data_IF_047443323497
#
_entry.id   IF_047443323497
#
_cell.length_a   1.000
_cell.length_b   1.000
_cell.length_c   1.000
_cell.angle_alpha   90.00
_cell.angle_beta   90.00
_cell.angle_gamma   90.00
#
_symmetry.space_group_name_H-M   'P 1'
#
loop_
_entity.id
_entity.type
_entity.pdbx_description
1 polymer ?
#
# COMPACT_ATOMS: atom_id res chain seq x y z
N UNK A 1 -19.79 3.66 6.16
CA UNK A 1 -18.77 2.30 7.06
C UNK A 1 -17.89 3.30 6.01
N UNK A 2 -16.46 3.23 6.77
CA UNK A 2 -15.27 3.70 6.33
C UNK A 2 -14.54 2.44 4.80
N UNK A 3 -13.67 2.76 3.95
CA UNK A 3 -13.46 1.47 3.15
C UNK A 3 -12.28 2.29 2.78
N UNK A 4 -11.58 0.52 2.70
CA UNK A 4 -9.94 0.78 2.15
C UNK A 4 -10.02 -0.71 1.08
N UNK A 5 -9.17 0.16 -0.16
CA UNK A 5 -9.02 -1.17 -1.06
C UNK A 5 -7.24 -1.43 -0.55
N UNK A 6 -6.83 -2.60 -1.35
CA UNK A 6 -5.76 -3.23 -1.22
C UNK A 6 -5.53 -3.58 -2.83
N UNK A 7 -4.34 -3.88 -3.14
CA UNK A 7 -3.92 -4.18 -4.44
C UNK A 7 -2.32 -4.73 -4.14
N UNK A 8 -2.23 -5.33 -5.31
CA UNK A 8 -0.49 -6.31 -5.49
C UNK A 8 -0.55 -6.26 -6.80
N UNK A 9 0.88 -5.14 -6.83
CA UNK A 9 1.35 -4.81 -8.58
C UNK A 9 1.71 -6.43 -9.36
N UNK A 10 2.11 -7.23 -8.66
CA UNK A 10 3.01 -8.63 -9.23
C UNK A 10 3.37 -8.15 -10.38
N UNK A 11 3.06 -9.23 -11.30
CA UNK A 11 3.79 -9.46 -12.64
C UNK A 11 2.15 -8.65 -13.70
N UNK A 12 1.57 -8.38 -13.01
CA UNK A 12 0.60 -7.45 -13.94
C UNK A 12 0.85 -6.66 -15.46
N UNK A 13 0.31 -6.35 -16.44
CA UNK A 13 0.45 -5.64 -16.95
C UNK A 13 -0.10 -4.30 -16.56
N UNK A 14 0.89 -3.00 -16.75
CA UNK A 14 -0.13 -1.30 -16.56
C UNK A 14 -1.46 -1.11 -16.71
N UNK A 15 -1.97 -2.18 -18.07
CA UNK A 15 -3.00 -1.43 -18.10
C UNK A 15 -4.33 -2.74 -17.03
N UNK A 16 -3.90 -3.82 -17.26
CA UNK A 16 -4.76 -4.42 -16.43
C UNK A 16 -4.47 -4.29 -15.09
N UNK A 17 -3.73 -3.91 -14.55
CA UNK A 17 -3.86 -3.13 -13.28
C UNK A 17 -4.59 -1.80 -12.95
N UNK A 18 -4.35 -0.64 -13.98
CA UNK A 18 -5.50 0.02 -14.41
C UNK A 18 -7.07 -0.35 -14.21
N UNK A 19 -7.27 -1.53 -15.28
CA UNK A 19 -8.29 -1.91 -15.41
C UNK A 19 -9.31 -2.36 -13.70
N UNK A 20 -8.38 -3.11 -13.03
CA UNK A 20 -8.36 -3.80 -11.68
C UNK A 20 -8.75 -2.47 -10.51
N UNK A 21 -8.08 -1.21 -11.11
CA UNK A 21 -8.55 -0.17 -10.31
C UNK A 21 -9.86 0.48 -10.43
N UNK A 22 -9.73 0.84 -11.87
CA UNK A 22 -11.01 1.33 -12.52
C UNK A 22 -12.16 0.89 -12.25
N UNK A 23 -12.47 -0.59 -11.89
CA UNK A 23 -13.51 -1.74 -11.87
C UNK A 23 -14.03 -1.42 -10.45
N UNK A 24 -12.78 -0.74 -9.59
CA UNK A 24 -13.15 -0.53 -7.93
C UNK A 24 -13.99 1.01 -7.54
N UNK A 25 -13.58 1.63 -8.99
CA UNK A 25 -13.39 3.04 -8.96
C UNK A 25 -12.19 3.61 -7.55
N UNK A 26 -11.09 3.18 -7.79
CA UNK A 26 -10.16 3.92 -6.92
C UNK A 26 -9.30 4.85 -7.23
N UNK A 27 -9.77 6.20 -6.62
CA UNK A 27 -9.12 7.37 -6.79
C UNK A 27 -7.98 7.87 -6.40
N UNK A 28 -7.57 6.84 -5.65
CA UNK A 28 -5.69 7.11 -4.97
C UNK A 28 -5.13 5.63 -4.87
N UNK A 29 -3.80 5.77 -5.15
CA UNK A 29 -2.78 5.08 -4.88
C UNK A 29 -1.82 5.51 -3.43
N UNK A 30 -2.37 4.38 -2.32
CA UNK A 30 -1.40 4.83 -1.42
C UNK A 30 -0.04 3.72 -1.49
N UNK A 31 0.81 3.70 -1.91
CA UNK A 31 2.15 3.00 -2.63
C UNK A 31 3.11 2.80 -1.26
N UNK A 32 2.83 1.79 -0.59
CA UNK A 32 3.48 1.07 0.88
C UNK A 32 5.09 0.03 0.62
N UNK A 33 5.50 0.35 -0.82
CA UNK A 33 6.39 -0.44 -1.07
C UNK A 33 7.68 0.59 -0.51
N UNK A 34 9.09 0.06 0.41
CA UNK A 34 9.96 0.36 0.35
C UNK A 34 10.94 1.46 -0.37
N UNK A 35 10.70 0.50 -1.72
CA UNK A 35 11.82 0.48 -2.70
C UNK A 35 10.55 0.09 -3.95
N UNK A 36 9.98 1.55 -4.46
CA UNK A 36 9.40 1.13 -5.58
C UNK A 36 10.29 1.38 -6.54
N UNK A 37 10.89 0.42 -6.98
CA UNK A 37 11.71 0.43 -8.16
C UNK A 37 12.52 -0.95 -8.42
N UNK A 38 12.04 -1.78 -9.45
CA UNK A 38 12.66 -3.04 -9.76
C UNK A 38 12.94 -3.06 -11.37
N UNK A 39 13.90 -3.79 -11.52
CA UNK A 39 14.31 -3.93 -13.33
C UNK A 39 13.70 -5.01 -13.42
N UNK A 40 12.73 -5.72 -12.67
CA UNK A 40 11.51 -7.03 -13.45
C UNK A 40 10.33 -6.60 -13.69
N UNK A 41 9.91 -5.41 -12.96
CA UNK A 41 8.15 -4.82 -13.19
C UNK A 41 8.63 -3.38 -13.49
N UNK A 42 9.20 -2.82 -14.38
CA UNK A 42 9.43 -1.23 -14.49
C UNK A 42 8.37 -0.33 -14.69
N UNK A 43 7.10 -1.03 -14.97
CA UNK A 43 6.06 -0.32 -15.40
C UNK A 43 5.40 0.18 -14.05
N UNK A 44 6.14 -0.12 -13.05
CA UNK A 44 5.73 -0.27 -11.75
C UNK A 44 6.73 0.88 -11.13
N UNK A 45 7.91 1.01 -11.72
CA UNK A 45 8.69 1.89 -10.86
C UNK A 45 8.00 3.61 -11.25
N UNK A 46 8.37 4.02 -9.15
CA UNK A 46 7.16 5.23 -9.01
C UNK A 46 7.25 6.12 -10.15
N UNK A 47 7.69 7.14 -11.03
CA UNK A 47 7.67 7.79 -11.77
C UNK A 47 6.95 7.34 -13.03
N UNK A 48 7.07 5.80 -13.43
CA UNK A 48 6.49 5.80 -15.07
C UNK A 48 4.74 5.19 -14.05
N UNK A 49 4.64 4.78 -13.05
CA UNK A 49 3.33 4.35 -12.41
C UNK A 49 2.65 5.50 -12.26
N UNK A 50 3.65 6.82 -11.55
CA UNK A 50 2.78 8.23 -10.98
C UNK A 50 2.15 8.74 -12.12
N UNK A 51 2.85 9.02 -13.16
CA UNK A 51 2.53 9.53 -14.53
C UNK A 51 1.31 8.79 -15.21
N UNK A 52 1.21 7.40 -15.25
CA UNK A 52 0.24 6.34 -15.53
C UNK A 52 -1.19 6.92 -14.62
N UNK A 53 -0.88 6.62 -13.96
CA UNK A 53 -2.19 7.06 -12.84
C UNK A 53 -2.68 8.35 -12.56
N UNK A 54 -1.66 9.41 -12.94
CA UNK A 54 -2.75 10.62 -13.27
C UNK A 54 -3.43 10.70 -14.59
N UNK A 55 -2.69 10.34 -15.71
CA UNK A 55 -3.58 10.04 -16.84
C UNK A 55 -4.69 9.53 -16.64
N UNK A 56 -5.10 8.40 -15.61
CA UNK A 56 -6.43 7.91 -15.52
C UNK A 56 -6.94 8.66 -14.45
N UNK A 57 -6.85 9.62 -13.83
CA UNK A 57 -6.94 10.48 -13.01
C UNK A 57 -7.33 9.71 -11.68
N UNK A 58 -6.06 8.92 -11.37
CA UNK A 58 -5.90 8.64 -10.20
C UNK A 58 -4.62 9.16 -9.33
N UNK A 59 -4.91 9.74 -8.19
CA UNK A 59 -3.75 10.14 -7.47
C UNK A 59 -2.77 8.77 -6.94
N UNK A 60 -1.89 9.98 -6.47
CA UNK A 60 -0.59 8.96 -6.08
C UNK A 60 0.08 9.42 -4.98
N UNK A 61 0.09 8.33 -4.00
CA UNK A 61 0.56 8.72 -2.55
C UNK A 61 1.82 7.81 -2.13
N UNK A 62 3.03 8.37 -2.21
CA UNK A 62 3.92 7.22 -1.79
C UNK A 62 4.16 7.53 0.08
N UNK A 63 3.88 6.47 0.43
CA UNK A 63 3.96 6.26 1.78
C UNK A 63 4.88 4.61 2.20
N UNK A 64 5.97 4.28 1.06
CA UNK A 64 7.31 3.72 1.58
C UNK A 64 7.83 3.91 2.74
N UNK A 65 7.99 5.05 2.88
CA UNK A 65 8.95 5.07 4.15
C UNK A 65 8.31 5.69 5.73
N UNK A 66 7.11 5.91 5.34
CA UNK A 66 6.51 5.40 7.03
C UNK A 66 5.79 3.78 7.15
N UNK A 67 5.10 3.68 6.25
CA UNK A 67 4.91 2.11 6.02
C UNK A 67 5.48 1.19 5.18
N UNK A 68 6.48 1.08 4.69
CA UNK A 68 7.20 0.63 4.49
C UNK A 68 7.75 -0.73 5.42
N UNK A 69 7.98 -1.88 4.89
CA UNK A 69 8.60 -3.11 6.18
C UNK A 69 10.10 -2.88 6.22
N UNK A 70 10.70 -2.26 5.03
CA UNK A 70 12.24 -1.87 5.22
C UNK A 70 12.81 -0.82 5.86
N UNK A 71 13.02 -0.73 7.21
CA UNK A 71 13.54 0.12 8.32
C UNK A 71 15.13 0.52 8.33
N UNK A 72 15.33 1.74 8.55
CA UNK A 72 16.58 2.30 8.83
C UNK A 72 16.98 2.24 9.72
N UNK A 73 15.92 2.54 11.00
CA UNK A 73 15.83 1.99 12.27
C UNK A 73 16.40 0.72 12.92
N UNK A 74 17.67 0.79 13.80
CA UNK A 74 18.12 -0.72 14.04
C UNK A 74 17.13 -1.61 15.17
N UNK A 75 16.36 -0.73 15.73
CA UNK A 75 15.47 -0.87 16.90
C UNK A 75 14.15 -1.64 16.30
N UNK A 76 14.10 -1.55 14.97
CA UNK A 76 13.40 -2.56 13.95
C UNK A 76 13.54 -4.33 13.83
N UNK A 77 14.78 -4.49 14.06
CA UNK A 77 15.51 -5.74 13.58
C UNK A 77 15.74 -6.56 14.71
N UNK A 78 15.22 -7.73 15.22
CA UNK A 78 16.21 -8.84 15.60
C UNK A 78 16.68 -9.99 15.18
N UNK A 79 17.96 -10.32 15.21
CA UNK A 79 19.07 -11.13 14.18
C UNK A 79 18.48 -11.22 13.07
N UNK A 80 19.17 -9.45 12.83
CA UNK A 80 18.58 -9.58 11.49
C UNK A 80 17.02 -9.38 10.82
N UNK A 81 16.22 -9.78 11.63
CA UNK A 81 14.76 -9.76 10.98
C UNK A 81 14.26 -8.22 11.06
N UNK A 82 13.87 -7.87 10.78
CA UNK A 82 12.61 -6.80 11.18
C UNK A 82 10.83 -7.76 11.58
N UNK A 83 10.70 -7.33 12.94
CA UNK A 83 9.82 -7.36 13.59
C UNK A 83 8.80 -6.26 13.71
N UNK A 84 7.52 -6.58 12.72
CA UNK A 84 6.55 -5.69 13.00
C UNK A 84 5.66 -5.02 14.17
N UNK A 85 5.98 -5.66 15.25
CA UNK A 85 5.51 -5.04 16.41
C UNK A 85 6.53 -3.74 16.66
N UNK A 86 7.57 -3.80 16.53
CA UNK A 86 8.36 -3.16 16.62
C UNK A 86 8.54 -1.60 15.82
N UNK A 87 8.37 -2.03 14.42
CA UNK A 87 7.75 -0.77 13.39
C UNK A 87 6.26 -0.30 13.67
N UNK A 88 5.46 -0.76 14.29
CA UNK A 88 3.76 -0.19 14.38
C UNK A 88 4.47 1.26 15.65
N UNK A 89 5.32 0.30 16.41
CA UNK A 89 5.11 1.50 17.66
C UNK A 89 5.96 3.26 16.77
N UNK A 90 6.84 2.94 15.67
CA UNK A 90 7.29 3.99 15.42
C UNK A 90 5.76 5.11 15.10
N UNK A 91 6.83 6.66 15.45
CA UNK A 91 6.09 7.77 15.14
C UNK A 91 5.37 7.83 14.07
N UNK A 92 6.72 8.00 13.13
CA UNK A 92 6.33 7.99 11.58
C UNK A 92 5.65 6.64 11.12
N UNK A 93 5.42 4.98 11.26
CA UNK A 93 4.47 4.57 10.93
C UNK A 93 2.97 5.16 11.13
N UNK A 94 2.98 5.41 12.91
CA UNK A 94 1.88 6.16 13.04
C UNK A 94 0.73 7.18 12.01
N UNK A 95 2.34 8.01 12.46
CA UNK A 95 1.76 9.13 10.74
C UNK A 95 1.38 8.35 9.32
N UNK A 96 1.95 7.49 8.78
CA UNK A 96 1.56 7.28 7.87
C UNK A 96 0.51 6.08 7.62
N UNK A 97 0.16 5.72 9.17
CA UNK A 97 -1.52 5.05 9.00
C UNK A 97 -2.51 6.47 9.15
N UNK A 98 -1.99 7.46 10.13
CA UNK A 98 -3.36 8.92 10.01
C UNK A 98 -3.35 9.12 8.29
N UNK A 99 -2.14 9.73 7.58
CA UNK A 99 -2.23 9.95 6.36
C UNK A 99 -3.37 8.55 5.58
N UNK A 100 -3.13 7.68 5.64
CA UNK A 100 -4.09 6.92 5.16
C UNK A 100 -5.69 7.13 5.46
N UNK A 101 -5.54 6.61 6.73
CA UNK A 101 -6.90 7.28 7.72
C UNK A 101 -7.79 8.48 6.82
N UNK A 102 -6.95 9.63 6.72
CA UNK A 102 -7.22 10.74 6.51
C UNK A 102 -7.64 10.85 4.79
N UNK A 103 -6.83 10.08 4.05
CA UNK A 103 -7.08 9.78 2.64
C UNK A 103 -8.59 9.34 2.10
N UNK A 104 -9.00 8.11 2.71
CA UNK A 104 -9.65 7.24 2.93
C UNK A 104 -11.52 8.14 3.33
N UNK A 105 -11.26 9.51 3.68
CA UNK A 105 -12.06 10.51 4.25
C UNK A 105 -12.45 11.24 2.41
N UNK A 106 -11.89 11.39 2.21
CA UNK A 106 -11.29 12.31 0.70
C UNK A 106 -11.64 11.41 -0.60
N UNK A 107 -11.41 10.00 -0.82
CA UNK A 107 -10.71 9.38 -1.71
C UNK A 107 -10.76 8.13 -1.72
N UNK A 108 -11.22 7.17 -2.54
CA UNK A 108 -11.59 5.62 -3.02
C UNK A 108 -9.84 5.25 -2.72
N UNK A 109 -9.01 5.00 -1.40
CA UNK A 109 -7.95 4.28 -1.48
C UNK A 109 -7.57 2.75 -2.11
N UNK A 110 -6.63 2.70 -2.44
CA UNK A 110 -6.32 1.68 -2.51
C UNK A 110 -4.38 1.59 -2.00
N UNK A 111 -4.76 0.40 -0.73
CA UNK A 111 -2.90 0.19 -0.49
C UNK A 111 -2.57 -0.28 -1.46
N UNK A 112 -1.28 -0.01 -1.87
CA UNK A 112 -0.83 -0.91 -3.21
C UNK A 112 0.92 -1.72 -2.80
N UNK A 113 0.89 -2.39 -2.59
CA UNK A 113 2.82 -3.68 -2.48
C UNK A 113 3.16 -4.44 -3.70
N UNK A 114 4.00 -5.06 -3.38
CA UNK A 114 4.77 -5.96 -4.72
C UNK A 114 3.78 -7.16 -5.34
N UNK A 115 3.44 -7.95 -3.77
CA UNK A 115 3.06 -9.06 -3.87
C UNK A 115 1.76 -9.38 -4.53
N UNK A 116 1.60 -10.18 -4.77
CA UNK A 116 -0.24 -10.70 -4.94
C UNK A 116 -0.82 -10.95 -4.62
N UNK A 117 -0.57 -12.45 -3.25
CA UNK A 117 -0.89 -12.67 -2.06
C UNK A 117 -1.14 -11.75 -1.64
N UNK A 118 -2.21 -11.01 -0.78
CA UNK A 118 -2.30 -9.95 0.29
C UNK A 118 -2.21 -10.78 1.56
N UNK A 119 -2.26 -12.20 1.76
CA UNK A 119 -2.01 -12.91 2.82
C UNK A 119 -0.86 -12.87 3.65
N UNK A 120 0.54 -12.75 2.34
CA UNK A 120 1.62 -12.80 3.39
C UNK A 120 2.46 -11.85 3.03
N UNK A 121 1.65 -10.25 2.46
CA UNK A 121 2.33 -9.06 2.25
C UNK A 121 2.07 -8.75 3.58
N UNK A 122 3.42 -7.74 3.46
CA UNK A 122 3.25 -6.35 4.96
C UNK A 122 2.15 -5.94 4.77
N UNK A 123 1.63 -5.68 3.83
CA UNK A 123 0.16 -4.48 3.37
C UNK A 123 -1.00 -5.73 4.32
N UNK A 124 -0.83 -6.73 4.49
CA UNK A 124 -1.81 -7.28 5.57
C UNK A 124 -1.52 -6.98 7.10
N UNK A 125 -0.20 -8.08 7.17
CA UNK A 125 0.19 -8.30 8.23
C UNK A 125 0.32 -7.57 9.10
N UNK A 126 1.05 -6.08 8.63
CA UNK A 126 1.75 -5.03 9.37
C UNK A 126 0.21 -3.69 9.42
N UNK A 127 0.36 -3.24 8.08
CA UNK A 127 -0.62 -1.95 8.02
C UNK A 127 -1.69 -2.40 7.93
N UNK A 128 -2.52 -3.02 7.09
CA UNK A 128 -3.95 -3.35 7.63
C UNK A 128 -4.30 -3.91 8.85
N UNK A 129 -3.57 -4.71 9.39
CA UNK A 129 -3.27 -5.21 10.96
C UNK A 129 -3.88 -4.07 11.63
N UNK A 130 -2.84 -2.84 11.89
CA UNK A 130 -2.36 -1.98 12.44
C UNK A 130 -4.08 -0.75 12.10
N UNK A 131 -4.10 -0.38 11.04
CA UNK A 131 -5.52 0.50 10.87
C UNK A 131 -6.68 -0.36 11.19
N UNK A 132 -6.93 -1.72 10.95
CA UNK A 132 -7.80 -2.04 11.66
C UNK A 132 -8.04 -2.25 13.43
N UNK A 133 -6.85 -2.01 13.98
CA UNK A 133 -6.77 -1.90 15.36
C UNK A 133 -6.94 -0.45 15.83
N UNK A 134 -7.03 0.48 14.76
CA UNK A 134 -6.79 2.10 15.09
C UNK A 134 -7.66 2.20 14.51
N UNK A 135 -8.62 1.77 13.44
CA UNK A 135 -10.38 2.07 12.91
C UNK A 135 -11.14 0.18 13.06
N UNK A 136 -11.45 -0.06 14.25
CA UNK A 136 -12.06 -1.10 14.00
C UNK A 136 -13.04 -1.49 12.81
N UNK A 137 -14.13 -0.41 12.93
CA UNK A 137 -15.19 -0.33 11.59
C UNK A 137 -14.70 -0.27 10.23
N UNK A 138 -13.29 -0.19 10.04
CA UNK A 138 -12.80 0.53 8.52
C UNK A 138 -12.97 -1.33 7.87
N UNK A 139 -14.20 -1.35 6.58
CA UNK A 139 -13.37 -2.15 5.79
C UNK A 139 -12.81 -2.17 4.94
N UNK A 140 -11.81 -3.88 4.90
CA UNK A 140 -10.60 -3.52 3.78
C UNK A 140 -11.13 -5.05 3.11
N UNK A 141 -11.14 -4.55 1.65
CA UNK A 141 -11.35 -5.32 0.78
C UNK A 141 -10.16 -5.19 -0.83
N UNK A 142 -9.93 -6.65 -0.25
CA UNK A 142 -8.17 -6.66 -1.51
C UNK A 142 -8.82 -7.05 -2.54
N UNK A 143 -8.68 -6.60 -4.13
CA UNK A 143 -8.71 -6.55 -5.35
C UNK A 143 -7.69 -7.26 -5.57
N UNK A 144 -7.96 -8.44 -5.65
CA UNK A 144 -7.33 -9.85 -6.63
C UNK A 144 -7.00 -9.49 -8.10
N UNK A 145 -6.51 -10.78 -8.23
CA UNK A 145 -5.87 -10.52 -10.16
C UNK A 145 -7.07 -11.00 -10.97
N UNK A 146 -7.99 -11.47 -10.79
CA UNK A 146 -9.46 -12.03 -10.80
C UNK A 146 -10.77 -10.92 -10.89
N UNK A 147 -10.42 -9.87 -10.23
CA UNK A 147 -11.32 -8.81 -9.92
C UNK A 147 -11.75 -8.66 -8.62
#
# INVERSE_FOLDING_TARGET
MKELFTIGHSNHSLDHFLELLLAHQVSAIADVRSIPYSKYSPQFNKNVLESALRDANIDYMFLGRELGASRSEDSCYIDGQAKYDRIAQLPTFRSGLEKVLQGIELYRVALMCSESDPITCHRTILVCRELKRTCPDLEITHILADG
#
